data_IF_502599519708
#
_entry.id   IF_502599519708
#
_cell.length_a   1.000
_cell.length_b   1.000
_cell.length_c   1.000
_cell.angle_alpha   90.00
_cell.angle_beta   90.00
_cell.angle_gamma   90.00
#
_symmetry.space_group_name_H-M   'P 1'
#
loop_
_entity.id
_entity.type
_entity.pdbx_description
1 polymer ?
#
# COMPACT_ATOMS: atom_id res chain seq x y z
N UNK A 1 32.43 -48.64 55.39
CA UNK A 1 33.20 -47.72 54.28
C UNK A 1 33.18 -47.43 53.67
N UNK A 2 33.18 -46.02 52.83
CA UNK A 2 33.32 -45.48 51.51
C UNK A 2 31.88 -45.50 50.67
N UNK A 3 31.02 -44.45 50.57
CA UNK A 3 31.39 -43.12 50.26
C UNK A 3 31.20 -43.45 48.39
N UNK A 4 30.45 -42.95 47.46
CA UNK A 4 30.12 -40.87 47.25
C UNK A 4 29.22 -40.69 46.30
N UNK A 5 28.53 -39.91 46.51
CA UNK A 5 27.81 -38.99 45.81
C UNK A 5 27.25 -38.95 44.51
N UNK A 6 26.02 -38.41 44.50
CA UNK A 6 25.16 -37.46 43.81
C UNK A 6 26.16 -36.94 42.64
N UNK A 7 25.65 -36.97 41.12
CA UNK A 7 25.45 -35.84 40.05
C UNK A 7 24.96 -35.55 39.58
N UNK A 8 23.97 -34.97 39.93
CA UNK A 8 24.01 -33.40 39.15
C UNK A 8 23.16 -33.75 38.09
N UNK A 9 22.12 -32.97 37.52
CA UNK A 9 21.44 -32.82 36.40
C UNK A 9 22.04 -31.45 36.18
N UNK A 10 22.12 -31.45 34.74
CA UNK A 10 22.46 -30.08 33.81
C UNK A 10 22.41 -30.34 32.38
N UNK A 11 20.27 -30.42 32.37
CA UNK A 11 19.97 -30.19 31.57
C UNK A 11 20.11 -28.40 30.48
N UNK A 12 20.53 -28.71 29.47
CA UNK A 12 21.05 -27.51 28.43
C UNK A 12 19.85 -27.91 27.08
N UNK A 13 18.48 -27.36 27.83
CA UNK A 13 17.54 -27.19 26.62
C UNK A 13 18.43 -25.82 25.92
N UNK A 14 18.93 -25.85 24.28
CA UNK A 14 19.20 -24.73 23.72
C UNK A 14 17.77 -23.97 23.12
N UNK A 15 17.33 -23.16 23.84
CA UNK A 15 15.99 -22.34 23.62
C UNK A 15 16.45 -21.36 22.76
N UNK A 16 16.62 -21.58 21.19
CA UNK A 16 17.04 -20.36 19.92
C UNK A 16 16.02 -19.63 20.47
N UNK A 17 15.98 -18.05 20.31
CA UNK A 17 14.72 -17.54 20.35
C UNK A 17 15.17 -17.24 18.86
N UNK A 18 14.61 -17.23 18.28
CA UNK A 18 14.25 -16.66 16.78
C UNK A 18 13.73 -15.37 17.17
N UNK A 19 14.51 -14.38 17.28
CA UNK A 19 14.06 -13.11 16.93
C UNK A 19 14.01 -12.74 15.87
N UNK A 20 12.21 -13.04 15.83
CA UNK A 20 12.12 -12.51 14.47
C UNK A 20 11.72 -10.74 14.27
N UNK A 21 12.53 -10.26 13.83
CA UNK A 21 12.38 -8.72 13.48
C UNK A 21 11.12 -8.57 12.39
N UNK A 22 10.22 -8.87 13.66
CA UNK A 22 8.86 -7.75 12.78
C UNK A 22 9.78 -6.59 12.65
N UNK A 23 9.64 -5.70 11.05
CA UNK A 23 9.51 -4.91 10.71
C UNK A 23 9.06 -3.92 11.02
N UNK A 24 9.21 -2.71 12.03
CA UNK A 24 8.45 -1.98 13.26
C UNK A 24 7.89 -1.47 11.53
N UNK A 25 6.45 -1.81 11.55
CA UNK A 25 5.73 -0.77 10.28
C UNK A 25 5.74 0.77 11.13
N UNK A 26 6.35 1.97 10.45
CA UNK A 26 6.17 3.32 10.68
C UNK A 26 4.17 3.58 11.13
N UNK A 27 3.88 4.10 11.67
CA UNK A 27 2.64 4.30 12.17
C UNK A 27 2.04 5.47 11.03
N UNK A 28 2.80 5.85 10.12
CA UNK A 28 2.71 6.54 8.60
C UNK A 28 2.40 5.81 7.81
N UNK A 29 3.15 4.66 7.73
CA UNK A 29 3.04 3.29 6.08
C UNK A 29 1.98 2.29 6.91
N UNK A 30 1.50 2.17 8.18
CA UNK A 30 0.38 1.45 8.05
C UNK A 30 -0.86 2.36 8.21
N UNK A 31 -1.33 3.79 8.55
CA UNK A 31 -1.90 4.62 7.65
C UNK A 31 -2.26 4.27 6.21
N UNK A 32 -1.68 4.46 5.59
CA UNK A 32 -0.98 3.97 3.94
C UNK A 32 -1.82 2.78 3.77
N UNK A 33 -1.43 1.51 4.35
CA UNK A 33 -1.96 0.85 4.25
C UNK A 33 -2.92 0.37 4.63
N UNK A 34 -3.72 1.40 5.92
CA UNK A 34 -4.97 0.97 6.43
C UNK A 34 -5.83 1.73 5.26
N UNK A 35 -5.68 2.84 4.16
CA UNK A 35 -6.19 3.49 2.64
C UNK A 35 -6.46 2.34 1.43
N UNK A 36 -5.01 1.78 1.82
CA UNK A 36 -5.04 1.13 0.31
C UNK A 36 -6.15 -0.50 0.75
N UNK A 37 -6.09 -0.80 2.17
CA UNK A 37 -6.87 -2.11 1.92
C UNK A 37 -8.64 -1.40 2.29
N UNK A 38 -8.62 -0.17 2.63
CA UNK A 38 -9.90 0.68 2.82
C UNK A 38 -10.54 0.00 4.16
N UNK A 39 -9.81 -0.04 5.05
CA UNK A 39 -9.77 -0.41 6.45
C UNK A 39 -10.15 1.22 7.19
N UNK A 40 -9.36 2.23 6.43
CA UNK A 40 -10.10 3.60 7.23
C UNK A 40 -10.93 4.23 5.90
N UNK A 41 -11.85 4.69 6.95
CA UNK A 41 -13.34 5.54 6.12
C UNK A 41 -12.48 6.76 5.33
N UNK A 42 -12.09 6.40 4.63
CA UNK A 42 -12.16 7.85 3.37
C UNK A 42 -13.30 8.02 2.82
N UNK A 43 -13.34 9.32 2.22
CA UNK A 43 -14.58 9.70 1.67
C UNK A 43 -14.27 9.81 -0.20
N UNK A 44 -15.20 9.04 -0.99
CA UNK A 44 -14.80 8.72 -2.72
C UNK A 44 -16.12 8.80 -3.04
N UNK A 45 -15.67 8.89 -4.38
CA UNK A 45 -17.03 8.99 -5.26
C UNK A 45 -16.20 8.82 -6.96
N UNK A 46 -17.50 8.23 -7.88
CA UNK A 46 -17.17 7.97 -9.01
C UNK A 46 -16.67 9.41 -9.92
N UNK A 47 -16.05 9.79 -11.58
CA UNK A 47 -16.39 11.04 -12.13
C UNK A 47 -17.34 10.63 -12.45
N UNK A 48 -18.17 12.22 -12.15
CA UNK A 48 -19.37 12.88 -12.62
C UNK A 48 -20.88 11.71 -12.42
N UNK A 49 -20.74 11.09 -11.12
CA UNK A 49 -21.54 10.54 -10.44
C UNK A 49 -21.02 11.15 -8.44
N UNK A 50 -21.52 11.84 -7.94
CA UNK A 50 -21.39 12.14 -7.08
C UNK A 50 -21.77 11.59 -5.47
N UNK A 51 -23.05 10.48 -6.01
CA UNK A 51 -23.21 9.55 -4.65
C UNK A 51 -21.52 8.83 -4.09
N UNK A 52 -22.06 8.95 -2.80
CA UNK A 52 -20.64 8.35 -1.77
C UNK A 52 -21.03 7.11 -2.25
N UNK A 53 -18.96 5.85 -2.54
CA UNK A 53 -19.12 4.63 -2.42
C UNK A 53 -18.94 4.09 -1.14
N UNK A 54 -19.88 2.57 -1.74
CA UNK A 54 -19.76 1.85 -0.11
C UNK A 54 -18.33 1.72 0.28
N UNK A 55 -17.79 0.86 1.50
CA UNK A 55 -16.35 0.92 1.98
C UNK A 55 -15.63 -0.14 1.19
N UNK A 56 -16.49 -1.27 0.67
CA UNK A 56 -15.85 -2.14 -0.58
C UNK A 56 -15.12 -1.63 -1.76
N UNK A 57 -15.93 -0.37 -2.51
CA UNK A 57 -15.75 -0.41 -3.74
C UNK A 57 -14.31 0.75 -3.49
N UNK A 58 -13.79 1.45 -2.12
CA UNK A 58 -12.92 2.71 -2.00
C UNK A 58 -11.68 2.00 -1.76
N UNK A 59 -11.50 0.21 -1.95
CA UNK A 59 -10.50 -0.11 -1.67
C UNK A 59 -9.45 -0.01 -3.15
N UNK A 60 -8.36 0.82 -2.47
CA UNK A 60 -7.39 0.88 -3.54
C UNK A 60 -6.79 -0.92 -4.36
N UNK A 61 -6.68 -1.60 -3.26
CA UNK A 61 -6.32 -3.28 -3.39
C UNK A 61 -7.44 -4.04 -4.52
N UNK A 62 -8.77 -3.64 -4.34
CA UNK A 62 -9.82 -4.25 -4.88
C UNK A 62 -9.70 -4.10 -6.79
N UNK A 63 -8.86 -2.96 -7.16
CA UNK A 63 -8.85 -3.07 -8.91
C UNK A 63 -6.77 -3.45 -8.94
N UNK A 64 -6.05 -2.51 -7.98
CA UNK A 64 -4.30 -2.23 -7.85
C UNK A 64 -3.90 -3.91 -7.51
N UNK A 65 -4.64 -4.93 -6.63
CA UNK A 65 -3.67 -6.20 -6.47
C UNK A 65 -4.48 -6.91 -6.91
N UNK A 66 -3.46 -7.92 -8.03
CA UNK A 66 -4.30 -9.48 -8.71
C UNK A 66 -4.87 -10.29 -7.46
N UNK A 67 -5.88 -10.77 -8.40
CA UNK A 67 -6.90 -12.06 -7.36
C UNK A 67 -6.58 -13.48 -8.26
N UNK A 68 -6.51 -14.53 -7.20
CA UNK A 68 -6.53 -15.94 -7.34
C UNK A 68 -6.55 -16.48 -9.03
N UNK A 69 -5.36 -16.03 -9.72
CA UNK A 69 -5.59 -16.90 -10.85
C UNK A 69 -5.89 -15.66 -12.12
N UNK A 70 -5.88 -14.15 -11.79
CA UNK A 70 -6.15 -13.19 -13.24
C UNK A 70 -5.39 -11.84 -12.70
N UNK A 71 -5.08 -11.58 -13.75
CA UNK A 71 -4.62 -9.78 -13.44
C UNK A 71 -5.10 -8.68 -12.49
N UNK A 72 -4.29 -8.03 -12.15
CA UNK A 72 -5.17 -6.76 -11.40
C UNK A 72 -6.18 -5.85 -12.76
N UNK A 73 -7.35 -5.96 -11.89
CA UNK A 73 -7.88 -4.87 -13.37
C UNK A 73 -7.26 -3.75 -13.59
N UNK A 74 -6.42 -2.98 -12.80
CA UNK A 74 -5.79 -1.55 -13.40
C UNK A 74 -4.28 -2.03 -12.96
N UNK A 75 -3.56 -0.82 -13.44
CA UNK A 75 -1.70 -1.14 -13.05
C UNK A 75 -1.09 -1.33 -11.63
N UNK A 76 -0.42 -1.93 -11.25
CA UNK A 76 -0.20 -2.12 -9.72
C UNK A 76 0.41 -1.37 -8.99
N UNK A 77 0.43 -0.72 -8.39
CA UNK A 77 0.95 0.75 -7.91
C UNK A 77 2.01 0.30 -7.15
N UNK A 78 3.11 0.01 -7.75
CA UNK A 78 4.13 -0.69 -6.76
C UNK A 78 5.44 0.66 -6.90
N UNK A 79 6.37 1.18 -6.59
CA UNK A 79 7.49 2.05 -6.16
C UNK A 79 7.92 1.94 -7.86
N UNK A 80 8.36 0.77 -8.63
CA UNK A 80 8.86 0.75 -9.95
C UNK A 80 8.07 1.32 -11.04
N UNK A 81 6.47 1.10 -10.69
CA UNK A 81 5.66 1.67 -11.06
C UNK A 81 5.38 3.48 -11.36
N UNK A 82 5.30 3.98 -10.21
CA UNK A 82 4.98 5.46 -9.80
C UNK A 82 6.46 5.67 -9.90
N UNK A 83 7.27 5.34 -9.59
CA UNK A 83 8.84 6.12 -10.18
C UNK A 83 9.27 6.01 -11.06
N UNK A 84 8.92 4.99 -12.18
CA UNK A 84 9.28 5.07 -13.27
C UNK A 84 8.97 6.04 -14.39
N UNK A 85 9.62 6.07 -15.19
CA UNK A 85 9.32 7.60 -16.37
C UNK A 85 8.52 6.35 -17.30
N UNK A 86 7.72 6.75 -17.72
CA UNK A 86 6.25 6.05 -18.28
C UNK A 86 6.37 7.40 -19.86
N UNK A 87 6.44 7.00 -20.66
CA UNK A 87 6.62 7.40 -22.01
C UNK A 87 5.34 7.30 -22.49
N UNK A 88 5.05 8.65 -23.65
CA UNK A 88 3.36 8.24 -24.19
C UNK A 88 3.44 9.34 -25.14
N UNK A 89 3.37 8.56 -26.09
CA UNK A 89 2.79 9.62 -27.59
C UNK A 89 3.80 10.25 -28.40
N UNK A 90 5.28 10.18 -28.14
CA UNK A 90 6.09 10.80 -28.26
C UNK A 90 6.53 12.40 -27.68
N UNK A 91 5.62 12.20 -26.45
CA UNK A 91 5.32 13.18 -25.46
C UNK A 91 6.90 12.93 -25.04
N UNK A 92 7.20 14.55 -24.14
CA UNK A 92 8.23 13.75 -22.40
C UNK A 92 7.80 12.39 -21.70
N UNK A 93 8.78 11.65 -21.25
CA UNK A 93 8.54 10.64 -20.39
C UNK A 93 7.53 11.23 -19.03
N UNK A 94 6.71 10.76 -18.18
CA UNK A 94 6.37 11.25 -16.88
C UNK A 94 6.41 10.53 -16.07
N UNK A 95 6.26 10.43 -14.74
CA UNK A 95 6.97 9.73 -13.47
C UNK A 95 5.83 10.49 -12.53
N UNK A 96 5.45 9.68 -11.57
CA UNK A 96 4.37 10.45 -10.23
C UNK A 96 5.81 10.86 -9.49
N UNK A 97 5.37 11.97 -8.83
CA UNK A 97 5.84 12.23 -7.30
C UNK A 97 4.58 12.73 -6.80
N UNK A 98 4.95 12.68 -5.36
CA UNK A 98 3.68 12.68 -3.90
C UNK A 98 2.43 13.48 -4.47
N UNK A 99 3.26 14.51 -4.82
CA UNK A 99 1.96 15.13 -5.22
C UNK A 99 1.01 15.67 -6.68
N UNK A 100 1.55 15.01 -7.41
CA UNK A 100 0.78 14.15 -8.90
C UNK A 100 0.26 13.12 -8.43
N UNK A 101 0.67 11.91 -7.28
CA UNK A 101 -0.12 11.22 -7.15
C UNK A 101 -1.41 11.96 -6.42
N UNK A 102 -1.32 12.02 -5.42
CA UNK A 102 -2.52 12.83 -4.64
C UNK A 102 -3.23 13.50 -5.71
N UNK A 103 -2.96 14.70 -6.58
CA UNK A 103 -3.99 15.00 -7.69
C UNK A 103 -4.57 14.18 -8.43
N UNK A 104 -3.93 12.78 -8.81
CA UNK A 104 -4.50 11.88 -9.62
C UNK A 104 -5.50 11.26 -8.90
N UNK A 105 -5.82 11.05 -7.15
CA UNK A 105 -6.64 10.34 -6.53
C UNK A 105 -7.97 11.85 -6.35
N UNK A 106 -7.76 12.79 -6.43
CA UNK A 106 -8.70 13.85 -6.44
C UNK A 106 -9.27 13.94 -7.66
N UNK A 107 -8.61 13.90 -8.94
CA UNK A 107 -8.99 15.12 -10.13
C UNK A 107 -9.17 12.99 -11.04
N UNK A 108 -8.91 12.41 -10.92
CA UNK A 108 -8.63 11.20 -12.01
C UNK A 108 -7.92 11.64 -13.33
N UNK A 109 -6.87 12.73 -12.84
CA UNK A 109 -5.95 13.13 -14.01
C UNK A 109 -4.76 12.67 -14.02
N UNK A 110 -4.00 11.83 -14.77
CA UNK A 110 -2.62 11.58 -14.41
C UNK A 110 -1.76 12.73 -14.77
N UNK A 111 0.09 12.66 -14.26
CA UNK A 111 0.56 13.75 -14.83
C UNK A 111 0.93 13.89 -15.95
N UNK A 112 0.58 12.76 -16.84
CA UNK A 112 0.85 13.40 -18.61
C UNK A 112 -0.59 13.70 -19.07
N UNK A 113 -1.31 14.31 -18.29
CA UNK A 113 -2.80 14.92 -18.28
C UNK A 113 -3.96 13.88 -18.86
N UNK A 114 -3.85 12.48 -19.03
CA UNK A 114 -4.52 11.56 -19.22
C UNK A 114 -5.60 10.99 -17.96
N UNK A 115 -6.90 11.59 -18.71
CA UNK A 115 -8.28 10.60 -17.48
C UNK A 115 -8.08 9.80 -17.71
N UNK A 116 -7.82 9.18 -16.75
CA UNK A 116 -8.08 7.72 -16.05
C UNK A 116 -9.60 7.55 -16.10
N UNK A 117 -9.47 5.48 -16.24
CA UNK A 117 -11.01 5.33 -16.55
C UNK A 117 -12.27 6.09 -15.46
N UNK A 118 -13.43 5.95 -15.94
CA UNK A 118 -14.54 6.43 -15.27
C UNK A 118 -14.52 5.10 -13.60
N UNK A 119 -14.31 4.25 -13.58
CA UNK A 119 -14.33 3.42 -12.59
C UNK A 119 -13.24 3.78 -11.64
N UNK A 120 -12.12 4.35 -11.70
CA UNK A 120 -11.78 4.73 -10.79
C UNK A 120 -12.15 5.70 -9.82
N UNK A 121 -11.98 5.32 -8.47
CA UNK A 121 -12.73 6.52 -8.05
C UNK A 121 -11.93 7.87 -7.44
N UNK A 122 -12.53 9.06 -7.22
CA UNK A 122 -12.02 10.40 -6.89
C UNK A 122 -12.29 10.65 -5.39
N UNK A 123 -11.28 10.05 -4.34
CA UNK A 123 -11.15 10.48 -3.26
C UNK A 123 -11.02 12.25 -2.47
N UNK A 124 -11.50 11.81 -1.41
CA UNK A 124 -11.19 13.01 -0.39
C UNK A 124 -10.46 12.53 0.51
N UNK A 125 -9.08 12.93 0.55
CA UNK A 125 -7.63 12.30 0.94
C UNK A 125 -7.22 14.14 2.15
N UNK A 126 -7.09 13.91 3.50
CA UNK A 126 -5.96 15.02 3.67
C UNK A 126 -5.04 15.01 3.25
N UNK A 127 -3.84 15.97 2.98
CA UNK A 127 -2.33 15.81 2.76
C UNK A 127 -2.06 14.46 3.71
N UNK A 128 -1.67 14.67 4.96
CA UNK A 128 -1.17 13.20 5.55
C UNK A 128 -1.84 12.15 5.18
N UNK A 129 -3.41 11.94 5.03
CA UNK A 129 -3.39 10.29 4.34
C UNK A 129 -3.14 10.10 3.02
N UNK A 130 -2.86 11.13 2.21
CA UNK A 130 -2.31 11.42 0.73
C UNK A 130 -0.84 10.97 1.20
N UNK A 131 -0.19 11.13 1.87
CA UNK A 131 1.34 11.58 1.92
C UNK A 131 1.92 9.84 3.15
N UNK A 132 0.52 9.69 3.95
CA UNK A 132 0.72 8.19 4.21
C UNK A 132 0.34 6.92 3.18
N UNK A 133 -0.76 7.15 2.50
CA UNK A 133 -0.92 6.61 1.07
C UNK A 133 0.52 6.02 0.26
N UNK A 134 1.03 7.35 0.04
CA UNK A 134 1.90 7.18 -1.11
C UNK A 134 3.30 6.66 -0.54
N UNK A 135 3.42 6.54 0.75
CA UNK A 135 4.47 6.33 1.37
C UNK A 135 4.62 4.75 1.84
N UNK A 136 3.21 4.68 1.92
CA UNK A 136 3.41 2.79 1.94
C UNK A 136 3.22 2.18 0.56
N UNK A 137 2.87 2.94 -0.62
CA UNK A 137 3.01 2.22 -2.04
C UNK A 137 4.30 1.95 -2.46
N UNK A 138 5.03 3.21 -1.78
CA UNK A 138 6.98 3.11 -2.08
C UNK A 138 7.63 2.04 -1.23
N UNK A 139 6.49 0.85 -0.43
CA UNK A 139 7.08 0.09 0.49
C UNK A 139 6.95 -1.47 -0.32
N UNK A 140 5.73 -1.44 -1.07
CA UNK A 140 5.39 -2.49 -2.07
C UNK A 140 6.31 -2.70 -3.47
#
# INVERSE_FOLDING_TARGET
>A
MCVRRLYAVLGLALVAASATAAADASPVAELGQAIFQGNLDVAAHLRGDARPLPAIAKRCASCHTPSSGAPAFAPQLTAGYLLGAIPRRGGPATRYDRDAFCRVLATSIDPATVMLAKSMPQYVLSDDECTALWTFLLTQ
#
